data_IF_788034506903
#
_entry.id   IF_788034506903
#
_cell.length_a   1.000
_cell.length_b   1.000
_cell.length_c   1.000
_cell.angle_alpha   90.00
_cell.angle_beta   90.00
_cell.angle_gamma   90.00
#
_symmetry.space_group_name_H-M   'P 1'
#
loop_
_entity.id
_entity.type
_entity.pdbx_description
1 polymer ?
#
# COMPACT_ATOMS: atom_id res chain seq x y z
N UNK A 1 -61.47 -26.36 -24.60
CA UNK A 1 -60.31 -25.20 -24.91
C UNK A 1 -59.81 -24.62 -24.61
N UNK A 2 -58.37 -24.87 -23.60
CA UNK A 2 -57.57 -23.53 -23.04
C UNK A 2 -56.14 -24.67 -22.82
N UNK A 3 -55.44 -24.72 -23.84
CA UNK A 3 -54.37 -25.91 -24.07
C UNK A 3 -52.98 -24.70 -23.07
N UNK A 4 -52.92 -24.78 -22.16
CA UNK A 4 -51.68 -24.57 -21.35
C UNK A 4 -50.36 -25.04 -22.09
N UNK A 5 -49.79 -24.03 -22.59
CA UNK A 5 -48.53 -24.47 -23.07
C UNK A 5 -47.51 -24.34 -21.90
N UNK A 6 -46.67 -25.39 -21.86
CA UNK A 6 -46.04 -25.42 -20.74
C UNK A 6 -44.72 -24.43 -20.92
N UNK A 7 -44.88 -23.46 -20.23
CA UNK A 7 -43.57 -22.22 -20.52
C UNK A 7 -42.26 -22.34 -20.39
N UNK A 8 -41.73 -22.63 -21.28
CA UNK A 8 -40.35 -23.33 -21.28
C UNK A 8 -39.04 -22.06 -20.55
N UNK A 9 -39.11 -22.67 -19.15
CA UNK A 9 -38.02 -21.90 -18.29
C UNK A 9 -36.62 -22.47 -19.30
N UNK A 10 -36.49 -20.94 -19.34
CA UNK A 10 -34.71 -20.77 -20.15
C UNK A 10 -33.62 -21.44 -19.00
N UNK A 11 -32.85 -21.93 -18.76
CA UNK A 11 -31.89 -22.67 -17.51
C UNK A 11 -30.89 -21.13 -17.38
N UNK A 12 -31.15 -21.01 -16.05
CA UNK A 12 -30.83 -20.20 -15.06
C UNK A 12 -29.28 -19.84 -15.36
N UNK A 13 -28.80 -18.91 -15.78
CA UNK A 13 -26.93 -18.62 -15.62
C UNK A 13 -26.41 -18.52 -14.26
N UNK A 14 -26.23 -19.85 -13.95
CA UNK A 14 -25.44 -20.02 -12.93
C UNK A 14 -24.23 -19.07 -12.55
N UNK A 15 -23.62 -18.47 -11.66
CA UNK A 15 -22.65 -17.67 -11.61
C UNK A 15 -21.44 -18.87 -11.30
N UNK A 16 -19.91 -18.84 -12.32
CA UNK A 16 -18.84 -19.40 -12.76
C UNK A 16 -18.36 -19.75 -11.61
N UNK A 17 -17.23 -20.87 -11.25
CA UNK A 17 -16.67 -20.77 -10.11
C UNK A 17 -15.60 -19.89 -9.94
N UNK A 18 -15.24 -19.49 -8.81
CA UNK A 18 -13.97 -18.19 -9.07
C UNK A 18 -14.46 -16.94 -9.45
N UNK A 19 -15.76 -16.81 -9.55
CA UNK A 19 -16.50 -15.05 -10.24
C UNK A 19 -16.86 -14.67 -8.87
N UNK A 20 -16.53 -13.33 -8.71
CA UNK A 20 -17.11 -12.16 -7.82
C UNK A 20 -18.30 -12.23 -8.17
N UNK A 21 -19.33 -11.78 -7.09
CA UNK A 21 -20.80 -11.54 -7.25
C UNK A 21 -20.27 -9.87 -6.77
N UNK A 22 -20.99 -9.39 -7.88
CA UNK A 22 -20.88 -7.88 -7.74
C UNK A 22 -21.88 -6.97 -6.94
N UNK A 23 -21.29 -5.57 -6.66
CA UNK A 23 -22.36 -4.68 -5.82
C UNK A 23 -24.29 -4.73 -6.65
N UNK A 24 -24.28 -5.33 -7.97
CA UNK A 24 -25.74 -4.94 -8.62
C UNK A 24 -26.24 -6.30 -8.26
N UNK A 25 -25.66 -7.88 -8.22
CA UNK A 25 -26.19 -8.67 -8.17
C UNK A 25 -26.48 -9.25 -6.77
N UNK A 26 -25.38 -8.55 -5.70
CA UNK A 26 -25.30 -8.27 -4.09
C UNK A 26 -26.98 -7.25 -4.06
N UNK A 27 -27.08 -6.25 -4.35
CA UNK A 27 -28.78 -5.46 -4.64
C UNK A 27 -29.70 -7.03 -4.86
N UNK A 28 -29.44 -7.01 -6.03
CA UNK A 28 -30.82 -8.47 -6.23
C UNK A 28 -30.99 -9.03 -5.66
N UNK A 29 -29.97 -9.43 -4.30
CA UNK A 29 -29.99 -10.29 -3.25
C UNK A 29 -30.84 -10.24 -2.35
N UNK A 30 -29.78 -8.70 -2.26
CA UNK A 30 -31.01 -7.96 -0.87
C UNK A 30 -32.08 -7.63 -0.96
N UNK A 31 -32.87 -7.20 -2.58
CA UNK A 31 -34.19 -6.74 -2.38
C UNK A 31 -34.97 -8.11 -2.49
N UNK A 32 -34.84 -9.48 -3.35
CA UNK A 32 -35.49 -10.07 -2.89
C UNK A 32 -35.49 -10.83 -1.82
N UNK A 33 -34.35 -10.24 -0.95
CA UNK A 33 -34.20 -11.31 0.91
C UNK A 33 -35.61 -10.37 1.57
N UNK A 34 -35.71 -8.90 1.02
CA UNK A 34 -36.83 -8.22 2.10
C UNK A 34 -37.69 -8.46 1.41
N UNK A 35 -38.48 -8.87 -0.38
CA UNK A 35 -39.80 -9.17 -0.35
C UNK A 35 -39.95 -10.39 -0.02
N UNK A 36 -39.16 -11.46 -0.15
CA UNK A 36 -39.56 -12.75 0.79
C UNK A 36 -40.15 -12.60 2.03
N UNK A 37 -39.43 -11.77 2.52
CA UNK A 37 -39.12 -11.97 4.39
C UNK A 37 -40.51 -11.22 4.35
N UNK A 38 -40.88 -10.04 3.86
CA UNK A 38 -42.33 -9.55 3.86
C UNK A 38 -43.59 -10.49 3.48
N UNK A 39 -43.36 -11.75 2.21
CA UNK A 39 -43.99 -12.63 1.95
C UNK A 39 -44.35 -13.65 3.20
N UNK A 40 -43.47 -14.39 3.55
CA UNK A 40 -42.91 -15.30 4.74
C UNK A 40 -42.39 -14.81 6.24
N UNK A 41 -43.25 -13.84 6.89
CA UNK A 41 -42.26 -13.56 7.82
C UNK A 41 -42.00 -14.97 8.94
N UNK A 42 -42.37 -15.89 8.75
CA UNK A 42 -41.84 -17.28 9.40
C UNK A 42 -41.03 -17.61 9.28
N UNK A 43 -40.47 -18.00 7.81
CA UNK A 43 -39.70 -18.50 7.80
C UNK A 43 -37.90 -18.26 8.04
N UNK A 44 -37.44 -18.90 8.36
CA UNK A 44 -36.17 -18.80 8.62
C UNK A 44 -34.97 -18.40 7.25
N UNK A 45 -34.01 -17.40 7.82
CA UNK A 45 -33.24 -16.72 6.92
C UNK A 45 -31.90 -18.16 6.26
N UNK A 46 -31.87 -19.30 6.60
CA UNK A 46 -30.94 -20.33 6.09
C UNK A 46 -32.62 -20.58 4.65
N UNK A 47 -33.44 -20.54 5.24
CA UNK A 47 -34.54 -21.06 4.10
C UNK A 47 -35.16 -20.22 3.01
N UNK A 48 -34.92 -18.87 3.29
CA UNK A 48 -35.33 -17.97 2.31
C UNK A 48 -33.91 -17.70 0.96
N UNK A 49 -32.51 -17.86 2.10
CA UNK A 49 -30.86 -18.07 1.22
C UNK A 49 -31.56 -18.97 0.46
N UNK A 50 -32.13 -20.36 0.80
CA UNK A 50 -32.49 -21.65 -0.37
C UNK A 50 -33.10 -21.18 -1.45
N UNK A 51 -34.01 -20.59 -0.96
CA UNK A 51 -35.00 -20.06 -2.12
C UNK A 51 -34.24 -19.07 -3.05
N UNK A 52 -33.78 -18.41 -2.61
CA UNK A 52 -33.02 -16.89 -3.71
C UNK A 52 -32.16 -17.74 -4.67
N UNK A 53 -31.26 -18.61 -3.76
CA UNK A 53 -29.65 -19.31 -4.49
C UNK A 53 -30.73 -20.04 -5.89
N UNK A 54 -31.74 -20.95 -5.36
CA UNK A 54 -33.04 -21.43 -6.60
C UNK A 54 -33.19 -20.18 -8.07
N UNK A 55 -33.83 -19.28 -7.45
CA UNK A 55 -34.17 -18.25 -8.06
C UNK A 55 -32.67 -17.68 -8.56
N UNK A 56 -31.89 -16.82 -8.54
CA UNK A 56 -30.64 -16.43 -8.89
C UNK A 56 -29.27 -17.12 -9.70
N UNK A 57 -29.45 -18.68 -9.14
CA UNK A 57 -28.21 -19.30 -9.70
C UNK A 57 -27.20 -18.73 -9.27
N UNK A 58 -26.96 -18.07 -7.74
CA UNK A 58 -26.04 -17.95 -7.00
C UNK A 58 -26.01 -18.92 -5.85
N UNK A 59 -24.15 -19.26 -5.44
CA UNK A 59 -24.30 -20.40 -3.95
C UNK A 59 -25.16 -19.67 -2.91
N UNK A 60 -25.67 -20.69 -2.45
CA UNK A 60 -26.00 -20.03 -0.95
C UNK A 60 -25.55 -19.42 0.06
N UNK A 61 -24.01 -19.95 0.34
CA UNK A 61 -23.15 -19.63 1.05
C UNK A 61 -22.90 -18.06 1.04
N UNK A 62 -22.66 -17.24 -0.55
CA UNK A 62 -22.51 -16.24 -1.29
C UNK A 62 -23.80 -15.09 -0.70
N UNK A 63 -25.25 -15.89 -0.71
CA UNK A 63 -26.26 -15.34 -0.58
C UNK A 63 -26.37 -14.69 1.24
N UNK A 64 -25.72 -16.03 1.95
CA UNK A 64 -25.96 -15.66 3.98
C UNK A 64 -25.21 -14.76 3.49
N UNK A 65 -23.86 -14.43 3.16
CA UNK A 65 -22.65 -13.70 3.84
C UNK A 65 -22.99 -12.51 3.05
N UNK A 66 -23.86 -12.15 1.76
CA UNK A 66 -24.33 -10.64 1.51
C UNK A 66 -25.39 -10.36 2.37
N UNK A 67 -26.52 -11.05 2.83
CA UNK A 67 -27.93 -11.12 3.69
C UNK A 67 -27.04 -10.70 5.08
N UNK A 68 -26.05 -11.13 5.57
CA UNK A 68 -25.48 -10.39 7.17
C UNK A 68 -24.90 -9.55 7.03
N UNK A 69 -23.87 -9.40 5.83
CA UNK A 69 -23.40 -7.93 5.33
C UNK A 69 -24.26 -6.59 5.34
N UNK A 70 -25.65 -7.25 4.89
CA UNK A 70 -26.70 -6.36 4.72
C UNK A 70 -27.15 -5.84 6.41
N UNK A 71 -27.55 -7.07 6.78
CA UNK A 71 -28.19 -6.94 8.32
C UNK A 71 -27.17 -6.29 8.99
N UNK A 72 -25.55 -6.54 8.89
CA UNK A 72 -24.75 -5.40 10.17
C UNK A 72 -24.02 -3.90 9.12
N UNK A 73 -24.42 -3.90 8.08
CA UNK A 73 -24.00 -2.39 7.97
C UNK A 73 -24.93 -1.59 6.65
N UNK A 74 -26.01 -2.13 6.71
CA UNK A 74 -26.93 -2.09 5.68
C UNK A 74 -27.42 -1.62 4.46
N UNK A 75 -25.99 -1.64 3.73
CA UNK A 75 -25.35 -1.78 2.62
C UNK A 75 -24.62 -2.85 1.94
N UNK A 76 -24.76 -2.76 0.90
CA UNK A 76 -23.76 -3.90 0.26
C UNK A 76 -22.58 -3.33 -0.66
N UNK A 77 -21.28 -3.70 -0.33
CA UNK A 77 -20.63 -3.38 -1.37
C UNK A 77 -19.59 -4.18 -1.90
N UNK A 78 -19.33 -3.59 -3.14
CA UNK A 78 -18.44 -4.40 -4.10
C UNK A 78 -17.10 -5.42 -3.70
N UNK A 79 -17.18 -6.38 -4.14
CA UNK A 79 -15.83 -7.19 -3.52
C UNK A 79 -14.52 -6.57 -3.99
N UNK A 80 -13.58 -6.61 -3.18
CA UNK A 80 -12.14 -5.88 -3.83
C UNK A 80 -11.83 -6.89 -5.19
N UNK A 81 -11.40 -5.71 -6.08
CA UNK A 81 -11.09 -6.39 -7.48
C UNK A 81 -9.95 -6.75 -7.71
N UNK A 82 -8.52 -6.10 -6.53
CA UNK A 82 -7.77 -5.88 -6.79
C UNK A 82 -7.11 -6.58 -5.43
N UNK A 83 -5.78 -7.37 -5.65
CA UNK A 83 -5.14 -7.74 -4.58
C UNK A 83 -4.38 -6.73 -3.53
N UNK A 84 -4.17 -7.10 -2.50
CA UNK A 84 -4.06 -5.99 -1.42
C UNK A 84 -2.40 -6.73 -1.28
N UNK A 85 -1.26 -6.16 -1.43
CA UNK A 85 -0.21 -6.01 -1.53
C UNK A 85 1.01 -5.18 -0.91
N UNK A 86 1.25 -5.88 0.21
CA UNK A 86 2.33 -4.87 1.29
C UNK A 86 3.36 -4.26 0.14
N UNK A 87 3.81 -2.90 0.32
CA UNK A 87 4.59 -1.89 -0.94
C UNK A 87 5.79 -2.41 -0.19
N UNK A 88 6.72 -1.90 -0.97
CA UNK A 88 7.92 -1.72 -0.24
C UNK A 88 8.29 -0.74 0.65
N UNK A 89 7.40 0.35 0.90
CA UNK A 89 7.47 1.22 2.02
C UNK A 89 6.76 0.94 2.87
N UNK A 90 5.74 -0.52 2.66
CA UNK A 90 5.04 -1.17 3.86
C UNK A 90 5.88 -2.14 4.75
N UNK A 91 7.24 -2.42 4.09
CA UNK A 91 7.94 -3.25 4.53
C UNK A 91 9.35 -3.26 4.93
N UNK A 92 9.50 -2.01 4.69
CA UNK A 92 10.64 -1.52 5.44
C UNK A 92 10.40 -0.31 6.73
N UNK A 93 10.42 -0.40 7.98
CA UNK A 93 10.98 0.35 8.68
C UNK A 93 11.73 1.34 9.03
N UNK A 94 11.21 1.91 10.01
CA UNK A 94 12.18 3.53 10.30
C UNK A 94 13.58 3.29 10.30
N UNK A 95 13.80 2.38 11.67
CA UNK A 95 15.03 2.34 11.89
C UNK A 95 16.05 1.21 10.57
N UNK A 96 15.27 0.86 9.37
CA UNK A 96 15.86 0.38 8.28
C UNK A 96 16.29 1.31 7.30
N UNK A 97 15.26 2.02 7.60
CA UNK A 97 15.66 3.58 6.48
C UNK A 97 16.60 4.25 7.23
N UNK A 98 16.76 4.26 8.29
CA UNK A 98 17.80 5.39 8.89
C UNK A 98 19.27 4.55 8.81
N UNK A 99 19.30 3.42 9.33
CA UNK A 99 20.62 2.41 9.07
C UNK A 99 21.01 2.31 7.48
N UNK A 100 20.04 1.76 6.61
CA UNK A 100 20.66 2.11 4.80
C UNK A 100 21.42 3.72 4.77
N UNK A 101 20.43 4.75 5.02
CA UNK A 101 21.05 6.06 5.17
C UNK A 101 22.55 6.47 5.47
N UNK A 102 22.41 6.00 6.83
CA UNK A 102 24.19 5.68 7.38
C UNK A 102 25.10 5.43 6.64
N UNK A 103 24.46 4.10 5.61
CA UNK A 103 25.28 3.31 4.79
C UNK A 103 25.55 4.37 3.70
N UNK A 104 24.58 4.83 2.95
CA UNK A 104 25.10 5.97 2.35
C UNK A 104 26.01 6.67 3.06
N UNK A 105 25.83 7.70 3.98
CA UNK A 105 26.91 8.37 4.44
C UNK A 105 28.45 7.89 4.33
N UNK A 106 28.18 6.66 5.20
CA UNK A 106 29.32 6.23 5.14
C UNK A 106 30.29 6.38 3.74
N UNK A 107 29.86 5.92 2.64
CA UNK A 107 30.40 5.71 1.48
C UNK A 107 31.24 7.34 1.11
N UNK A 108 30.48 8.46 1.71
CA UNK A 108 30.60 9.75 1.14
C UNK A 108 31.75 9.68 2.27
N UNK A 109 32.04 9.55 3.74
CA UNK A 109 33.17 9.85 4.59
C UNK A 109 33.92 8.55 4.10
N UNK A 110 34.47 7.79 3.45
CA UNK A 110 35.00 7.22 3.13
C UNK A 110 35.58 7.61 1.73
N UNK A 111 35.02 9.00 0.88
CA UNK A 111 35.31 9.71 0.19
C UNK A 111 35.41 8.43 -1.34
N UNK A 112 34.27 7.18 -1.41
CA UNK A 112 34.23 6.49 -2.42
C UNK A 112 32.47 7.36 -2.89
N UNK A 113 32.69 7.25 -4.33
CA UNK A 113 30.94 7.09 -4.56
C UNK A 113 30.08 6.33 -4.35
N UNK A 114 28.97 6.51 -3.97
CA UNK A 114 27.97 5.54 -3.40
C UNK A 114 26.84 4.94 -4.26
N UNK A 115 27.52 3.99 -5.40
CA UNK A 115 26.76 3.59 -6.63
C UNK A 115 25.75 2.52 -5.93
N UNK A 116 24.53 2.93 -6.86
CA UNK A 116 23.71 1.64 -6.43
C UNK A 116 23.50 -0.03 -5.88
N UNK A 117 24.85 -0.38 -6.96
CA UNK A 117 25.72 -1.44 -6.45
C UNK A 117 26.79 -1.62 -5.40
N UNK A 118 27.12 -0.85 -5.05
CA UNK A 118 28.22 -0.55 -3.93
C UNK A 118 27.10 -0.64 -2.54
N UNK A 119 26.29 -0.06 -2.38
CA UNK A 119 25.02 0.28 -1.79
C UNK A 119 24.26 -0.90 -1.44
N UNK A 120 24.39 -1.36 -2.62
CA UNK A 120 23.13 -2.85 -2.37
C UNK A 120 24.23 -4.02 -1.93
N UNK A 121 25.45 -4.17 -2.18
CA UNK A 121 26.16 -5.11 -1.57
C UNK A 121 26.89 -4.82 -0.33
N UNK A 122 27.11 -3.54 0.30
CA UNK A 122 27.48 -3.46 1.71
C UNK A 122 26.21 -3.62 2.29
N UNK A 123 24.71 -3.04 1.71
CA UNK A 123 23.48 -3.35 2.43
C UNK A 123 22.86 -4.67 3.21
N UNK A 124 23.26 -5.82 1.70
CA UNK A 124 23.14 -7.13 2.16
C UNK A 124 24.04 -7.73 2.37
N UNK A 125 25.18 -7.55 2.90
CA UNK A 125 26.74 -8.18 3.83
C UNK A 125 26.27 -7.96 5.08
N UNK A 126 25.16 -6.73 5.81
CA UNK A 126 25.18 -6.50 7.13
C UNK A 126 24.34 -7.16 7.56
N UNK A 127 24.39 -8.15 8.77
CA UNK A 127 23.49 -9.05 8.84
C UNK A 127 22.42 -8.36 9.58
N UNK A 128 22.03 -7.48 10.51
CA UNK A 128 21.54 -6.61 10.74
C UNK A 128 20.65 -5.71 10.26
N UNK A 129 20.23 -5.94 8.99
CA UNK A 129 19.45 -5.51 7.78
C UNK A 129 19.11 -6.49 6.94
N UNK A 130 17.79 -6.21 6.97
CA UNK A 130 17.55 -7.33 5.75
C UNK A 130 17.21 -7.26 4.32
N UNK A 131 17.84 -8.32 3.80
CA UNK A 131 18.32 -8.48 2.36
C UNK A 131 17.38 -8.00 0.75
N UNK A 132 18.20 -6.92 0.42
CA UNK A 132 17.27 -6.08 -0.86
C UNK A 132 17.53 -6.53 -1.81
N UNK A 133 16.67 -6.35 -2.89
CA UNK A 133 16.32 -6.35 -4.36
C UNK A 133 17.21 -5.10 -4.99
N UNK A 134 18.01 -5.05 -6.20
CA UNK A 134 18.52 -3.85 -6.73
C UNK A 134 17.15 -2.80 -6.74
N UNK A 135 16.16 -2.94 -7.44
CA UNK A 135 14.97 -2.36 -7.62
C UNK A 135 14.30 -1.80 -6.71
N UNK A 136 14.09 -2.73 -5.08
CA UNK A 136 13.51 -2.15 -4.40
C UNK A 136 14.35 -1.39 -3.64
N UNK A 137 15.63 -1.16 -3.35
CA UNK A 137 16.75 -0.48 -2.77
C UNK A 137 16.93 0.88 -3.92
N UNK A 138 16.72 0.59 -4.87
CA UNK A 138 16.47 2.26 -5.50
C UNK A 138 15.62 2.68 -5.45
N UNK A 139 14.13 2.38 -5.01
CA UNK A 139 13.04 3.08 -4.60
C UNK A 139 13.17 3.73 -3.27
N UNK A 140 13.67 2.77 -2.22
CA UNK A 140 14.15 3.48 -0.92
C UNK A 140 15.33 4.53 -1.05
N UNK A 141 16.19 4.64 -1.36
CA UNK A 141 16.79 5.28 -1.85
C UNK A 141 16.21 7.01 -2.20
N UNK A 142 15.78 6.74 -3.80
CA UNK A 142 15.15 7.77 -3.97
C UNK A 142 13.89 8.68 -2.65
N UNK A 143 13.21 7.76 -1.96
CA UNK A 143 12.33 7.61 -0.59
C UNK A 143 13.39 8.68 0.37
N UNK A 144 14.35 8.23 0.68
CA UNK A 144 14.97 8.92 1.51
C UNK A 144 15.62 10.34 0.85
N UNK A 145 15.42 10.74 -0.09
CA UNK A 145 15.42 12.19 -0.78
C UNK A 145 17.17 12.17 -1.28
N UNK A 146 17.79 11.01 -1.69
CA UNK A 146 18.96 11.02 -2.20
C UNK A 146 18.46 10.62 -4.06
N UNK A 147 19.17 11.92 -4.52
CA UNK A 147 19.08 12.25 -5.96
C UNK A 147 20.12 11.41 -7.10
N UNK A 148 19.67 10.25 -7.64
CA UNK A 148 20.92 9.90 -9.17
C UNK A 148 21.27 11.18 -9.77
N UNK A 149 22.55 11.09 -9.90
CA UNK A 149 23.06 11.97 -10.80
C UNK A 149 24.49 11.66 -11.54
N UNK A 150 24.36 11.68 -13.15
CA UNK A 150 25.03 11.13 -14.00
C UNK A 150 26.20 12.31 -13.90
N UNK A 151 27.60 11.34 -13.55
CA UNK A 151 28.79 11.69 -13.77
C UNK A 151 29.72 11.07 -14.73
N UNK A 152 30.74 11.55 -15.25
CA UNK A 152 31.70 11.65 -16.13
C UNK A 152 32.41 11.03 -15.81
N UNK A 153 33.21 11.20 -14.43
CA UNK A 153 34.43 10.95 -13.30
C UNK A 153 33.95 10.16 -12.07
N UNK A 154 34.72 9.30 -11.39
CA UNK A 154 34.52 8.56 -10.41
C UNK A 154 34.89 9.05 -9.21
N UNK A 155 34.82 10.38 -9.09
CA UNK A 155 35.63 11.30 -7.70
C UNK A 155 34.13 12.06 -7.26
N UNK A 156 34.40 11.68 -5.90
CA UNK A 156 33.67 12.75 -5.17
C UNK A 156 34.11 14.05 -4.76
N UNK A 157 33.79 15.06 -5.50
CA UNK A 157 34.74 16.09 -4.86
C UNK A 157 33.82 16.70 -3.46
N UNK A 158 34.07 16.32 -2.10
CA UNK A 158 33.77 16.58 -1.41
C UNK A 158 34.62 17.74 -0.21
N UNK A 159 33.91 18.18 0.15
CA UNK A 159 34.79 19.38 1.42
C UNK A 159 35.42 18.81 2.29
N UNK A 160 37.28 19.48 2.39
CA UNK A 160 37.90 19.04 2.88
C UNK A 160 37.62 19.24 4.56
N UNK A 161 38.08 18.05 5.47
CA UNK A 161 37.42 17.83 6.94
C UNK A 161 38.03 19.32 7.50
N UNK A 162 39.25 19.70 7.29
CA UNK A 162 39.31 21.03 8.12
C UNK A 162 37.73 22.18 7.74
N UNK A 163 37.68 22.33 6.30
CA UNK A 163 36.62 23.05 5.89
C UNK A 163 34.75 22.83 6.52
N UNK A 164 35.18 21.45 7.12
CA UNK A 164 34.08 21.55 7.48
C UNK A 164 33.93 21.59 8.89
N UNK A 165 35.23 21.54 9.74
CA UNK A 165 35.03 22.00 10.97
C UNK A 165 34.95 23.33 11.00
N UNK A 166 35.70 24.28 10.14
CA UNK A 166 35.40 26.04 10.29
C UNK A 166 34.30 26.37 10.10
N UNK A 167 33.73 25.08 9.30
CA UNK A 167 32.05 25.97 8.98
C UNK A 167 31.28 25.41 10.11
N UNK A 168 31.39 24.01 10.70
CA UNK A 168 30.87 24.00 12.33
C UNK A 168 31.13 24.68 13.19
N UNK A 169 32.48 25.18 13.64
CA UNK A 169 32.90 26.36 14.46
C UNK A 169 32.01 27.65 14.02
N UNK A 170 32.31 28.30 13.14
CA UNK A 170 31.36 29.31 12.75
C UNK A 170 30.03 29.53 13.07
N UNK A 171 29.52 28.34 12.25
CA UNK A 171 27.47 28.05 12.80
C UNK A 171 27.70 28.26 14.34
N UNK A 172 28.07 27.45 14.96
CA UNK A 172 28.28 27.29 16.90
C UNK A 172 28.47 28.71 16.68
N UNK A 173 29.37 29.58 16.64
CA UNK A 173 29.35 30.96 17.32
C UNK A 173 28.52 31.85 16.75
N UNK A 174 28.09 31.79 15.38
CA UNK A 174 26.54 32.52 14.80
C UNK A 174 25.83 32.00 15.94
N UNK A 175 25.37 30.57 16.25
CA UNK A 175 24.23 30.64 16.87
C UNK A 175 24.66 31.39 18.66
N UNK A 176 25.84 30.84 18.98
CA UNK A 176 26.06 31.39 20.67
C UNK A 176 25.85 33.38 20.78
N UNK A 177 26.45 33.90 19.57
CA UNK A 177 26.34 35.36 19.38
C UNK A 177 24.45 35.72 19.29
N UNK A 178 23.69 35.17 18.06
CA UNK A 178 22.43 35.56 18.57
C UNK A 178 21.56 35.34 19.63
N UNK A 179 22.36 34.19 20.48
CA UNK A 179 21.52 34.27 21.87
C UNK A 179 21.84 35.15 23.15
N UNK A 180 23.44 35.57 22.57
CA UNK A 180 23.83 36.65 23.26
C UNK A 180 23.19 38.09 22.85
N UNK A 181 22.42 37.75 22.11
CA UNK A 181 21.84 39.18 21.35
C UNK A 181 23.02 40.23 20.83
N UNK A 182 24.20 40.19 19.85
CA UNK A 182 25.27 40.74 19.82
C UNK A 182 24.70 40.99 18.31
N UNK A 183 25.28 42.15 17.86
CA UNK A 183 24.93 42.45 16.79
C UNK A 183 26.33 41.53 15.62
N UNK A 184 25.71 41.32 14.27
CA UNK A 184 26.50 39.84 13.74
C UNK A 184 26.92 40.75 12.82
N UNK A 185 27.83 41.09 12.55
CA UNK A 185 28.49 42.00 11.13
C UNK A 185 28.92 41.33 9.78
N UNK A 186 28.45 40.62 8.88
CA UNK A 186 28.47 40.09 7.78
C UNK A 186 29.59 41.17 6.56
N UNK A 187 30.23 40.77 5.77
CA UNK A 187 30.68 41.22 4.77
C UNK A 187 30.22 40.75 3.93
N UNK A 188 29.58 41.47 2.35
CA UNK A 188 28.90 41.19 1.46
C UNK A 188 29.81 41.59 0.56
N UNK A 189 30.65 40.36 -0.16
CA UNK A 189 31.69 40.67 -1.55
C UNK A 189 30.99 40.57 -2.50
#
# INVERSE_FOLDING_TARGET
MSDERPVSSTPLKVNPRGKFVGSRQKLMIVNLFKSKMIQQPTLKVKEVAMIISKELGIGKNTIQSTIAEYKNKKTVSSPNKSKIRATYKQKVDDFERDAIRRKVHEFWFRKQLPTLDKILTAVNEDPDLNTYKRSTLHLLIHDLNFVYVKRGRNSALIERDDIVLWRTKYIEDIRKYRAQRRTIYHRID
#
